data_IF_224299744704
#
_entry.id   IF_224299744704
#
_cell.length_a   1.000
_cell.length_b   1.000
_cell.length_c   1.000
_cell.angle_alpha   90.00
_cell.angle_beta   90.00
_cell.angle_gamma   90.00
#
_symmetry.space_group_name_H-M   'P 1'
#
loop_
_entity.id
_entity.type
_entity.pdbx_description
1 polymer ?
#
# COMPACT_ATOMS: atom_id res chain seq x y z
N UNK A 1 28.89 -29.43 -63.27
CA UNK A 1 29.19 -29.61 -61.79
C UNK A 1 28.53 -27.90 -61.59
N UNK A 2 27.23 -27.69 -61.46
CA UNK A 2 26.80 -26.57 -61.24
C UNK A 2 26.92 -26.22 -59.67
N UNK A 3 27.43 -25.28 -59.16
CA UNK A 3 27.26 -24.12 -58.07
C UNK A 3 26.05 -23.32 -58.00
N UNK A 4 25.55 -24.28 -57.27
CA UNK A 4 24.12 -22.84 -56.74
C UNK A 4 24.44 -21.79 -55.46
N UNK A 5 25.02 -21.25 -55.80
CA UNK A 5 24.82 -19.70 -54.99
C UNK A 5 23.48 -18.80 -54.58
N UNK A 6 23.17 -19.20 -53.59
CA UNK A 6 21.57 -18.81 -53.56
C UNK A 6 21.98 -17.52 -53.30
N UNK A 7 21.19 -16.20 -53.49
CA UNK A 7 21.07 -15.09 -54.19
C UNK A 7 20.97 -14.48 -52.59
N UNK A 8 21.82 -13.45 -52.18
CA UNK A 8 21.76 -11.89 -51.20
C UNK A 8 20.86 -11.22 -51.04
N UNK A 9 19.65 -11.32 -52.09
CA UNK A 9 18.72 -10.95 -52.50
C UNK A 9 17.40 -11.42 -51.08
N UNK A 10 17.49 -12.90 -50.81
CA UNK A 10 16.20 -13.04 -49.83
C UNK A 10 16.65 -12.40 -48.32
N UNK A 11 17.80 -11.82 -48.11
CA UNK A 11 18.01 -11.57 -46.62
C UNK A 11 17.17 -10.16 -46.80
N UNK A 12 17.04 -8.94 -47.95
CA UNK A 12 16.84 -7.84 -48.41
C UNK A 12 15.26 -7.66 -47.78
N UNK A 13 14.83 -8.52 -48.19
CA UNK A 13 12.86 -8.84 -47.93
C UNK A 13 12.44 -9.28 -46.81
N UNK A 14 13.65 -9.72 -45.79
CA UNK A 14 12.84 -10.75 -44.34
C UNK A 14 12.49 -9.27 -44.08
N UNK A 15 11.12 -9.14 -43.57
CA UNK A 15 10.35 -8.50 -43.10
C UNK A 15 10.27 -9.07 -41.79
N UNK A 16 10.90 -9.93 -41.51
CA UNK A 16 10.72 -11.18 -40.32
C UNK A 16 11.42 -10.66 -38.84
N UNK A 17 12.88 -9.88 -39.30
CA UNK A 17 14.03 -9.19 -38.72
C UNK A 17 13.21 -8.02 -38.48
N UNK A 18 12.81 -7.22 -38.99
CA UNK A 18 11.88 -5.78 -38.77
C UNK A 18 10.73 -6.12 -37.82
N UNK A 19 10.10 -6.89 -37.44
CA UNK A 19 9.29 -7.32 -36.48
C UNK A 19 9.96 -7.75 -34.66
N UNK A 20 11.01 -8.11 -35.10
CA UNK A 20 11.80 -8.69 -34.08
C UNK A 20 12.47 -6.99 -33.61
N UNK A 21 12.67 -6.31 -34.25
CA UNK A 21 13.42 -4.57 -33.71
C UNK A 21 12.26 -4.16 -33.24
N UNK A 22 11.49 -3.68 -34.15
CA UNK A 22 9.57 -3.01 -33.74
C UNK A 22 9.67 -3.35 -32.22
N UNK A 23 9.69 -4.93 -31.99
CA UNK A 23 9.18 -5.40 -30.52
C UNK A 23 10.38 -5.09 -30.04
N UNK A 24 11.50 -5.31 -29.75
CA UNK A 24 12.73 -4.88 -29.03
C UNK A 24 12.64 -3.79 -28.51
N UNK A 25 12.09 -2.70 -29.05
CA UNK A 25 11.81 -1.29 -29.09
C UNK A 25 10.66 -1.06 -27.92
N UNK A 26 9.46 -1.12 -28.82
CA UNK A 26 8.03 -1.35 -27.91
C UNK A 26 8.01 -2.06 -27.00
N UNK A 27 8.35 -3.08 -26.93
CA UNK A 27 7.51 -4.51 -26.09
C UNK A 27 8.11 -3.90 -25.09
N UNK A 28 9.26 -3.49 -24.45
CA UNK A 28 9.89 -3.53 -22.94
C UNK A 28 8.84 -2.29 -22.51
N UNK A 29 8.58 -1.21 -23.38
CA UNK A 29 7.65 0.41 -22.87
C UNK A 29 6.38 -0.36 -22.86
N UNK A 30 5.98 -1.32 -23.69
CA UNK A 30 4.45 -1.76 -23.44
C UNK A 30 4.72 -2.17 -21.63
N UNK A 31 5.30 -3.28 -21.49
CA UNK A 31 5.49 -3.57 -20.47
C UNK A 31 5.85 -3.11 -19.30
N UNK A 32 6.71 -1.96 -19.05
CA UNK A 32 6.71 -1.26 -18.27
C UNK A 32 5.61 -0.20 -18.13
N UNK A 33 4.96 0.19 -19.01
CA UNK A 33 3.72 0.55 -18.83
C UNK A 33 2.81 -0.34 -17.88
N UNK A 34 2.44 -1.45 -18.63
CA UNK A 34 1.74 -2.54 -18.00
C UNK A 34 1.91 -2.88 -16.44
N UNK A 35 3.55 -2.37 -16.02
CA UNK A 35 3.75 -3.27 -14.83
C UNK A 35 3.75 -1.43 -13.96
N UNK A 36 3.91 -0.58 -14.12
CA UNK A 36 3.01 0.68 -13.72
C UNK A 36 1.71 0.78 -13.19
N UNK A 37 0.87 0.56 -14.55
CA UNK A 37 -0.46 0.31 -14.13
C UNK A 37 -0.94 -0.70 -13.01
N UNK A 38 -0.37 -1.51 -13.00
CA UNK A 38 -0.74 -2.54 -11.90
C UNK A 38 0.21 -2.13 -10.31
N UNK A 39 1.37 -1.32 -10.52
CA UNK A 39 1.64 -0.99 -9.17
C UNK A 39 1.18 0.12 -8.65
N UNK A 40 0.50 1.03 -9.54
CA UNK A 40 -0.30 2.12 -9.19
C UNK A 40 -1.70 1.65 -9.08
N UNK A 41 -2.40 0.19 -8.97
CA UNK A 41 -3.39 -0.13 -8.44
C UNK A 41 -3.20 -0.93 -6.99
N UNK A 42 -2.39 -1.42 -6.77
CA UNK A 42 -1.77 -2.36 -5.77
C UNK A 42 -1.45 -0.67 -4.55
N UNK A 43 -0.81 0.03 -5.33
CA UNK A 43 -0.66 1.42 -4.10
C UNK A 43 -2.37 1.76 -3.87
N UNK A 44 -2.91 2.12 -4.71
CA UNK A 44 -4.75 2.78 -4.66
C UNK A 44 -5.34 1.55 -3.71
N UNK A 45 -5.19 0.45 -3.25
CA UNK A 45 -5.31 -0.45 -2.83
C UNK A 45 -5.16 -0.53 -1.32
N UNK A 46 -3.60 -0.42 -1.30
CA UNK A 46 -3.27 -0.58 0.00
C UNK A 46 -3.23 0.73 0.41
N UNK A 47 -3.71 2.21 0.06
CA UNK A 47 -4.30 3.62 0.65
C UNK A 47 -5.52 3.44 1.36
N UNK A 48 -6.23 2.90 0.22
CA UNK A 48 -7.48 2.49 0.40
C UNK A 48 -7.52 1.95 1.87
N UNK A 49 -6.92 0.91 2.14
CA UNK A 49 -7.02 -0.49 3.17
C UNK A 49 -6.55 0.85 4.50
N UNK A 50 -5.54 1.25 4.71
CA UNK A 50 -4.83 2.24 5.32
C UNK A 50 -6.27 3.34 5.74
N UNK A 51 -6.84 3.94 5.24
CA UNK A 51 -7.63 4.49 5.64
C UNK A 51 -9.15 4.36 6.15
N UNK A 52 -9.39 3.39 5.54
CA UNK A 52 -10.53 2.23 6.79
C UNK A 52 -10.05 1.62 7.73
N UNK A 53 -8.93 1.55 8.09
CA UNK A 53 -8.24 0.51 8.83
C UNK A 53 -8.36 1.94 10.23
N UNK A 54 -7.85 3.30 9.51
CA UNK A 54 -7.70 4.42 10.67
C UNK A 54 -9.24 4.70 11.08
N UNK A 55 -10.44 4.41 10.80
CA UNK A 55 -11.58 4.81 10.32
C UNK A 55 -12.42 3.53 11.22
N UNK A 56 -12.07 2.56 11.29
CA UNK A 56 -12.14 1.16 12.31
C UNK A 56 -11.60 1.39 13.47
N UNK A 57 -10.16 1.83 13.57
CA UNK A 57 -9.90 2.18 14.94
C UNK A 57 -9.88 3.16 15.27
N UNK A 58 -10.63 4.07 14.97
CA UNK A 58 -11.27 5.79 15.21
C UNK A 58 -12.43 5.45 16.00
N UNK A 59 -13.30 4.44 15.46
CA UNK A 59 -14.42 4.15 16.04
C UNK A 59 -14.82 3.65 17.13
N UNK A 60 -13.33 2.58 17.04
CA UNK A 60 -13.26 1.45 17.90
C UNK A 60 -12.94 2.62 19.08
N UNK A 61 -11.66 3.30 18.95
CA UNK A 61 -11.45 4.06 20.54
C UNK A 61 -12.67 4.96 20.78
N UNK A 62 -13.55 5.27 19.95
CA UNK A 62 -14.57 6.15 20.78
C UNK A 62 -15.59 5.18 21.76
N UNK A 63 -16.07 4.11 21.08
CA UNK A 63 -16.95 3.05 21.92
C UNK A 63 -16.03 2.82 23.33
N UNK A 64 -14.93 2.41 23.21
CA UNK A 64 -13.94 1.86 24.02
C UNK A 64 -14.13 2.96 24.93
N UNK A 65 -13.62 4.23 24.83
CA UNK A 65 -14.17 5.17 25.69
C UNK A 65 -15.67 5.64 26.58
N UNK A 66 -16.75 5.11 25.54
CA UNK A 66 -17.61 5.32 26.21
C UNK A 66 -18.47 4.39 27.03
N UNK A 67 -17.88 3.02 26.56
CA UNK A 67 -18.06 1.62 27.31
C UNK A 67 -17.54 1.75 28.92
N UNK A 68 -16.10 1.87 28.65
CA UNK A 68 -15.55 2.42 30.19
C UNK A 68 -15.81 3.37 30.79
N UNK A 69 -16.41 4.59 30.58
CA UNK A 69 -17.27 5.84 31.03
C UNK A 69 -18.74 5.17 31.80
N UNK A 70 -19.52 4.04 30.96
CA UNK A 70 -20.64 3.87 31.12
C UNK A 70 -20.21 2.40 32.68
N UNK A 71 -19.06 1.80 32.80
CA UNK A 71 -18.83 0.73 33.53
C UNK A 71 -17.81 1.12 34.45
N UNK A 72 -17.96 1.79 35.20
CA UNK A 72 -16.85 1.77 36.57
C UNK A 72 -15.14 1.16 36.55
N UNK A 73 -15.82 -0.40 35.66
CA UNK A 73 -14.86 -1.15 36.29
C UNK A 73 -13.80 -2.08 35.05
N UNK A 74 -14.17 -1.28 33.76
CA UNK A 74 -13.49 -1.55 32.67
C UNK A 74 -12.07 -0.94 32.70
N UNK A 75 -11.43 -1.48 32.25
CA UNK A 75 -9.94 -0.95 31.86
C UNK A 75 -9.80 -0.46 30.19
N UNK A 76 -10.02 0.82 30.25
CA UNK A 76 -10.03 1.51 28.71
C UNK A 76 -8.60 0.69 28.22
N UNK A 77 -8.98 -0.07 26.65
CA UNK A 77 -7.82 0.59 25.58
C UNK A 77 -7.47 1.83 25.32
N UNK A 78 -7.69 2.67 26.28
CA UNK A 78 -7.01 4.19 26.13
C UNK A 78 -5.75 3.83 25.53
N UNK A 79 -4.76 3.49 26.02
CA UNK A 79 -3.01 3.71 25.65
C UNK A 79 -2.79 3.24 24.15
N UNK A 80 -2.11 4.44 23.83
CA UNK A 80 -1.56 4.65 22.33
C UNK A 80 -0.80 3.07 21.79
N UNK A 81 -0.46 2.30 22.82
CA UNK A 81 0.31 1.34 22.67
C UNK A 81 -0.97 0.10 22.28
N UNK A 82 -1.90 0.08 22.88
CA UNK A 82 -3.31 -1.08 22.55
C UNK A 82 -3.82 -0.64 21.63
N UNK A 83 -4.29 0.66 20.90
CA UNK A 83 -4.90 1.36 19.89
C UNK A 83 -3.75 0.56 18.72
N UNK A 84 -2.60 1.21 19.22
CA UNK A 84 -1.54 0.27 18.18
C UNK A 84 -1.71 -1.26 17.69
N UNK A 85 -1.88 -1.98 18.90
CA UNK A 85 -1.69 -3.13 18.74
C UNK A 85 -2.91 -3.90 18.12
N UNK A 86 -3.64 -3.22 17.98
CA UNK A 86 -5.45 -3.58 17.55
C UNK A 86 -5.45 -3.49 16.42
N UNK A 87 -5.25 -1.78 15.65
CA UNK A 87 -4.98 -1.78 14.45
C UNK A 87 -4.04 -2.52 13.32
N UNK A 88 -2.48 -3.56 14.20
CA UNK A 88 -1.99 -3.84 13.33
C UNK A 88 -2.93 -5.63 13.33
N UNK A 89 -3.79 -5.82 14.38
CA UNK A 89 -4.45 -7.06 14.21
C UNK A 89 -5.38 -6.97 12.44
N UNK A 90 -6.07 -5.98 13.01
CA UNK A 90 -6.91 -5.84 11.76
C UNK A 90 -6.76 -5.62 10.78
N UNK A 91 -5.24 -4.72 10.60
CA UNK A 91 -5.15 -4.50 9.22
C UNK A 91 -4.57 -6.12 8.44
N UNK A 92 -4.28 -6.76 9.12
CA UNK A 92 -3.82 -8.21 9.13
C UNK A 92 -4.54 -9.30 8.46
N UNK A 93 -5.94 -8.87 8.88
CA UNK A 93 -6.90 -9.55 8.73
C UNK A 93 -8.20 -9.35 7.70
N UNK A 94 -8.88 -9.85 7.16
CA UNK A 94 -10.08 -9.70 5.87
C UNK A 94 -10.91 -8.29 7.18
N UNK A 95 -11.48 -7.67 5.77
CA UNK A 95 -10.85 -6.84 4.59
C UNK A 95 -9.26 -6.40 3.99
N UNK A 96 -8.51 -6.49 4.94
CA UNK A 96 -7.57 -5.59 4.56
C UNK A 96 -6.46 -6.10 4.05
N UNK A 97 -5.99 -7.56 4.90
CA UNK A 97 -4.96 -8.54 4.46
C UNK A 97 -3.41 -7.60 4.23
N UNK A 98 -3.23 -6.44 5.06
CA UNK A 98 -1.97 -5.69 4.76
C UNK A 98 -0.65 -6.67 5.75
N UNK A 99 0.30 -6.76 4.97
CA UNK A 99 1.64 -7.73 5.74
C UNK A 99 1.98 -6.68 7.03
N UNK A 100 2.01 -7.38 7.79
CA UNK A 100 1.94 -6.67 9.38
C UNK A 100 3.44 -5.82 9.53
N UNK A 101 4.60 -6.84 9.04
CA UNK A 101 6.19 -6.64 9.01
C UNK A 101 6.28 -5.21 7.89
N UNK A 102 5.28 -5.20 6.89
CA UNK A 102 5.50 -3.58 6.25
C UNK A 102 4.50 -2.56 6.64
N UNK A 103 3.78 -2.42 7.99
CA UNK A 103 3.18 -1.46 8.32
C UNK A 103 3.53 -1.62 9.63
N UNK A 104 3.57 0.18 9.35
CA UNK A 104 4.18 0.91 11.31
C UNK A 104 2.70 1.54 11.59
N UNK A 105 2.43 1.03 12.73
CA UNK A 105 1.38 2.26 13.47
C UNK A 105 1.78 2.88 14.45
N UNK A 106 1.23 4.04 14.40
CA UNK A 106 1.88 4.84 15.56
C UNK A 106 0.55 6.04 16.13
N UNK A 107 -0.07 5.78 17.38
CA UNK A 107 -1.02 6.76 17.91
C UNK A 107 -0.63 7.71 19.13
N UNK A 108 -0.40 8.87 18.77
CA UNK A 108 0.01 10.20 19.75
C UNK A 108 -0.95 10.59 20.07
N UNK A 109 -0.96 10.20 21.49
CA UNK A 109 -1.64 11.74 22.51
C UNK A 109 -0.94 13.19 22.06
N UNK A 110 -2.35 13.97 21.81
CA UNK A 110 -1.59 15.35 21.17
C UNK A 110 -3.05 16.43 22.51
N UNK A 111 -2.48 17.24 22.28
CA UNK A 111 -3.10 18.34 23.56
C UNK A 111 -4.49 18.94 22.74
N UNK A 112 -5.68 18.64 23.23
CA UNK A 112 -6.89 18.48 22.74
C UNK A 112 -7.34 19.91 22.32
N UNK A 113 -8.04 20.06 21.11
CA UNK A 113 -8.58 21.65 20.66
C UNK A 113 -10.14 21.53 21.15
N UNK A 114 -10.63 20.67 22.09
CA UNK A 114 -12.13 20.79 22.97
C UNK A 114 -11.79 20.33 23.90
N UNK A 115 -12.76 21.27 24.78
CA UNK A 115 -12.70 21.04 26.21
C UNK A 115 -13.18 19.41 26.39
N UNK A 116 -12.89 19.13 27.89
CA UNK A 116 -13.34 17.61 28.04
C UNK A 116 -12.92 16.23 27.00
N UNK A 117 -12.64 16.57 25.85
CA UNK A 117 -12.15 15.50 25.13
C UNK A 117 -10.76 15.48 25.29
N UNK A 118 -10.39 14.17 24.95
CA UNK A 118 -8.90 13.72 24.62
C UNK A 118 -8.77 13.92 23.07
N UNK A 119 -7.50 13.83 22.67
CA UNK A 119 -7.46 13.97 21.05
C UNK A 119 -5.81 12.90 20.94
N UNK A 120 -5.91 11.99 19.67
CA UNK A 120 -5.41 11.33 19.05
C UNK A 120 -4.68 11.44 17.75
N UNK A 121 -3.74 11.20 17.51
CA UNK A 121 -3.39 11.30 16.11
C UNK A 121 -2.83 10.01 15.49
N UNK A 122 -3.68 9.52 14.76
CA UNK A 122 -3.19 8.11 13.94
C UNK A 122 -2.41 8.34 12.89
N UNK A 123 -1.45 7.66 12.83
CA UNK A 123 -0.86 7.91 11.58
C UNK A 123 -0.23 6.34 10.89
N UNK A 124 -0.41 5.71 9.83
CA UNK A 124 -0.20 4.52 9.32
C UNK A 124 0.58 4.85 8.34
N UNK A 125 1.86 4.04 8.41
CA UNK A 125 2.38 3.72 7.55
C UNK A 125 2.59 2.12 6.45
N UNK A 126 2.77 2.71 5.51
CA UNK A 126 2.62 1.19 4.75
C UNK A 126 3.81 1.02 3.97
N UNK A 127 4.41 -0.04 3.39
CA UNK A 127 5.79 -0.47 2.67
C UNK A 127 5.49 -1.25 1.46
N UNK A 128 5.05 -0.21 0.01
CA UNK A 128 4.29 -1.64 -0.57
C UNK A 128 5.64 -1.94 -1.47
N UNK A 129 5.17 -3.37 -1.70
CA UNK A 129 5.91 -4.25 -2.58
C UNK A 129 6.30 -3.44 -3.90
N UNK A 130 7.67 -3.25 -4.61
CA UNK A 130 7.15 -2.56 -5.78
C UNK A 130 8.72 -3.39 -6.81
N UNK A 131 7.26 -3.92 -7.87
CA UNK A 131 7.52 -4.20 -8.94
C UNK A 131 9.38 -3.84 -9.60
N UNK A 132 9.57 -2.70 -9.49
CA UNK A 132 11.11 -1.91 -9.42
C UNK A 132 12.40 -2.33 -8.85
N UNK A 133 11.95 -3.81 -8.17
CA UNK A 133 13.03 -3.86 -7.42
C UNK A 133 14.44 -4.50 -8.05
N UNK A 134 14.45 -4.72 -9.27
CA UNK A 134 15.30 -4.72 -10.45
C UNK A 134 16.24 -3.62 -10.93
N UNK A 135 15.65 -2.61 -9.97
CA UNK A 135 16.32 -1.45 -10.33
C UNK A 135 16.65 -1.23 -9.32
N UNK A 136 16.36 -1.61 -7.84
CA UNK A 136 17.30 -0.98 -6.67
C UNK A 136 15.82 -0.38 -6.19
N UNK A 137 14.62 -0.68 -6.38
CA UNK A 137 13.50 0.33 -5.56
C UNK A 137 12.58 -0.74 -5.18
N UNK A 138 13.08 -1.24 -3.74
CA UNK A 138 12.28 -2.93 -3.46
C UNK A 138 10.76 -2.08 -2.47
N UNK A 139 10.52 -1.32 -2.34
CA UNK A 139 9.24 -0.63 -1.42
C UNK A 139 8.98 0.91 -2.00
N UNK A 140 8.06 1.21 -1.66
CA UNK A 140 7.01 2.28 -2.43
C UNK A 140 6.59 2.64 -0.83
N UNK A 141 7.13 3.97 0.39
CA UNK A 141 6.18 3.81 1.51
C UNK A 141 5.07 5.25 1.20
N UNK A 142 4.01 4.57 1.55
CA UNK A 142 2.84 4.98 1.76
C UNK A 142 2.35 5.65 3.04
N UNK A 143 1.98 6.78 3.48
CA UNK A 143 1.48 7.30 4.85
C UNK A 143 0.10 7.50 4.81
N UNK A 144 -0.73 7.09 5.78
CA UNK A 144 -2.00 7.68 6.21
C UNK A 144 -2.13 8.47 7.73
N UNK A 145 -2.44 9.66 7.53
CA UNK A 145 -2.60 10.51 9.21
C UNK A 145 -3.89 10.72 8.95
N UNK A 146 -4.54 10.91 10.47
CA UNK A 146 -5.64 11.25 11.21
C UNK A 146 -5.64 11.80 12.42
N UNK A 147 -6.75 12.78 12.89
CA UNK A 147 -6.93 13.02 14.16
C UNK A 147 -7.99 12.55 14.54
N UNK A 148 -8.31 11.72 15.97
CA UNK A 148 -9.68 11.52 16.61
C UNK A 148 -9.93 11.81 17.94
N UNK A 149 -10.95 12.51 17.77
CA UNK A 149 -11.12 13.18 19.11
C UNK A 149 -12.18 12.06 20.15
N UNK A 150 -12.07 11.84 21.41
CA UNK A 150 -12.93 10.88 21.75
C UNK A 150 -13.09 11.91 23.20
N UNK A 151 -14.94 11.52 23.73
CA UNK A 151 -15.19 12.83 24.71
C UNK A 151 -16.02 11.10 25.12
#
# INVERSE_FOLDING_TARGET
MIRTTKPLANLYQDRSGSVIVEFAILGPAMLAMLFGVLQFGIGMQNYNALRSISADLARYAVIDAQDAAAQSDMTLRDTNDELEAYAEEIAGAAPYGLQTDRLTVTVTSVVTRIDEASERTITLQYNIPSVLGMIGIDSIPITYTRPVFIA
#
